data_IF_801411713356
#
_entry.id   IF_801411713356
#
_cell.length_a   1.000
_cell.length_b   1.000
_cell.length_c   1.000
_cell.angle_alpha   90.00
_cell.angle_beta   90.00
_cell.angle_gamma   90.00
#
_symmetry.space_group_name_H-M   'P 1'
#
loop_
_entity.id
_entity.type
_entity.pdbx_description
1 polymer ?
#
# COMPACT_ATOMS: atom_id res chain seq x y z
N UNK A 1 13.89 -25.14 17.31
CA UNK A 1 14.67 -23.78 16.65
C UNK A 1 13.46 -23.72 15.86
N UNK A 2 14.01 -22.04 15.57
CA UNK A 2 12.37 -21.17 14.61
C UNK A 2 13.11 -21.60 13.37
N UNK A 3 11.59 -21.58 12.48
CA UNK A 3 11.65 -21.53 11.07
C UNK A 3 12.18 -20.52 10.25
N UNK A 4 12.99 -20.74 9.35
CA UNK A 4 13.99 -19.70 8.84
C UNK A 4 12.96 -19.08 7.49
N UNK A 5 12.74 -17.98 7.44
CA UNK A 5 12.14 -16.83 5.84
C UNK A 5 13.10 -16.48 5.51
N UNK A 6 13.02 -17.06 4.03
CA UNK A 6 14.11 -15.89 3.53
C UNK A 6 13.09 -14.92 2.76
N UNK A 7 13.57 -13.47 2.41
CA UNK A 7 12.54 -12.54 2.17
C UNK A 7 13.73 -11.91 0.92
N UNK A 8 13.25 -11.93 -0.40
CA UNK A 8 13.16 -10.85 -1.19
C UNK A 8 12.17 -9.60 -1.44
N UNK A 9 12.68 -8.74 -1.25
CA UNK A 9 11.89 -6.67 -1.10
C UNK A 9 13.04 -6.06 -1.59
N UNK A 10 12.49 -5.41 -2.75
CA UNK A 10 13.61 -4.77 -3.26
C UNK A 10 13.90 -3.15 -2.21
N UNK A 11 13.03 -3.24 -1.61
CA UNK A 11 12.93 -1.48 -0.79
C UNK A 11 12.74 -2.26 0.55
N UNK A 12 13.45 -1.81 1.96
CA UNK A 12 12.99 -2.23 3.09
C UNK A 12 13.64 -0.56 4.05
N UNK A 13 12.97 -0.80 5.13
CA UNK A 13 13.23 0.14 6.41
C UNK A 13 15.03 0.79 5.94
N UNK A 14 15.06 1.40 6.65
CA UNK A 14 14.55 3.03 7.30
C UNK A 14 13.48 3.32 6.38
N UNK A 15 14.22 3.06 5.40
CA UNK A 15 13.02 3.60 3.96
C UNK A 15 11.28 3.26 3.75
N UNK A 16 10.30 4.24 4.45
CA UNK A 16 9.25 3.67 4.19
C UNK A 16 8.50 4.74 3.21
N UNK A 17 8.57 3.92 2.03
CA UNK A 17 7.75 4.78 0.47
C UNK A 17 7.15 3.37 0.25
N UNK A 18 6.71 2.78 0.61
CA UNK A 18 5.25 1.84 0.43
C UNK A 18 4.46 0.97 1.17
N UNK A 19 3.43 0.82 0.30
CA UNK A 19 2.55 -0.21 2.01
C UNK A 19 3.09 -1.92 2.10
N UNK A 20 3.82 -2.04 1.09
CA UNK A 20 5.15 -3.48 0.97
C UNK A 20 6.11 -3.30 1.89
N UNK A 21 6.64 -1.97 2.21
CA UNK A 21 7.29 -2.35 3.03
C UNK A 21 6.95 -2.19 4.40
N UNK A 22 5.92 -1.63 4.57
CA UNK A 22 5.17 -1.52 6.03
C UNK A 22 4.62 -2.71 6.51
N UNK A 23 4.07 -3.48 5.42
CA UNK A 23 3.32 -4.73 5.86
C UNK A 23 4.58 -6.04 5.95
N UNK A 24 5.86 -5.99 5.06
CA UNK A 24 6.95 -7.17 5.93
C UNK A 24 7.11 -6.42 7.31
N UNK A 25 7.51 -5.26 7.44
CA UNK A 25 8.18 -4.67 8.97
C UNK A 25 6.69 -5.14 10.17
N UNK A 26 5.49 -4.99 9.71
CA UNK A 26 4.65 -5.38 10.90
C UNK A 26 4.19 -6.82 10.99
N UNK A 27 4.20 -7.58 9.73
CA UNK A 27 3.75 -8.88 9.70
C UNK A 27 5.18 -9.55 11.12
N UNK A 28 6.56 -9.00 10.45
CA UNK A 28 7.18 -9.72 11.04
C UNK A 28 8.14 -9.41 12.29
N UNK A 29 7.57 -8.39 12.84
CA UNK A 29 7.58 -7.91 13.98
C UNK A 29 6.35 -8.58 15.38
N UNK A 30 5.42 -8.80 14.62
CA UNK A 30 4.23 -9.28 15.27
C UNK A 30 4.31 -11.00 15.24
N UNK A 31 5.33 -11.36 14.61
CA UNK A 31 5.54 -12.82 15.12
C UNK A 31 7.00 -13.31 15.83
N UNK A 32 6.77 -14.09 16.60
CA UNK A 32 7.83 -14.60 17.56
C UNK A 32 8.76 -15.00 17.43
N UNK A 33 10.22 -14.38 17.52
CA UNK A 33 11.54 -14.66 17.05
C UNK A 33 11.52 -16.15 17.37
N UNK A 34 10.63 -16.63 18.39
CA UNK A 34 11.40 -17.96 19.06
C UNK A 34 10.50 -19.19 18.02
N UNK A 35 9.75 -18.75 16.97
CA UNK A 35 8.92 -19.37 16.38
C UNK A 35 9.69 -19.61 14.81
N UNK A 36 9.99 -18.02 14.10
CA UNK A 36 10.02 -17.72 12.91
C UNK A 36 11.54 -16.70 13.10
N UNK A 37 12.37 -16.76 12.23
CA UNK A 37 13.52 -16.08 12.09
C UNK A 37 13.78 -15.76 10.65
N UNK A 38 13.63 -14.35 10.34
CA UNK A 38 13.45 -14.06 9.03
C UNK A 38 14.92 -12.97 8.43
N UNK A 39 15.40 -13.54 7.22
CA UNK A 39 16.74 -13.38 6.96
C UNK A 39 15.84 -12.33 5.25
N UNK A 40 16.20 -10.74 4.91
CA UNK A 40 15.82 -10.28 4.22
C UNK A 40 16.72 -9.64 3.27
N UNK A 41 16.81 -9.82 1.96
CA UNK A 41 17.71 -9.81 1.15
C UNK A 41 16.93 -8.26 0.10
N UNK A 42 17.30 -6.71 0.53
CA UNK A 42 17.10 -5.53 -0.45
C UNK A 42 18.17 -4.74 -0.96
N UNK A 43 18.11 -3.92 -1.31
CA UNK A 43 18.80 -2.55 -2.15
C UNK A 43 19.54 -2.34 -1.35
N UNK A 44 20.82 -1.10 -0.96
CA UNK A 44 21.04 -0.50 -0.29
C UNK A 44 20.84 0.74 -1.11
N UNK A 45 19.93 1.98 -0.34
CA UNK A 45 19.52 2.92 -1.34
C UNK A 45 20.80 3.86 -0.59
N UNK A 46 21.15 3.74 0.42
CA UNK A 46 21.72 4.98 1.57
C UNK A 46 22.98 4.59 1.90
N UNK A 47 24.36 5.32 1.54
CA UNK A 47 25.85 4.28 1.63
C UNK A 47 26.18 4.62 2.90
N UNK A 48 25.31 5.51 4.25
CA UNK A 48 25.24 5.64 5.42
C UNK A 48 24.78 4.09 6.50
N UNK A 49 24.02 3.32 5.33
CA UNK A 49 23.26 2.02 5.80
C UNK A 49 24.39 0.94 5.82
N UNK A 50 24.23 0.24 7.26
CA UNK A 50 25.44 -1.30 6.64
C UNK A 50 24.94 -2.39 5.79
N UNK A 51 25.79 -2.75 5.14
CA UNK A 51 25.35 -3.98 4.31
C UNK A 51 24.69 -5.29 5.38
N UNK A 52 24.83 -5.16 6.33
CA UNK A 52 24.05 -6.34 7.09
C UNK A 52 23.91 -5.56 8.87
N UNK A 53 22.79 -5.60 8.99
CA UNK A 53 22.02 -5.42 10.50
C UNK A 53 20.88 -6.33 10.88
N UNK A 54 20.66 -5.83 11.85
CA UNK A 54 19.04 -6.58 12.54
C UNK A 54 18.46 -5.82 13.05
N UNK A 55 17.04 -5.96 12.33
CA UNK A 55 16.20 -4.40 12.60
C UNK A 55 15.00 -5.40 13.01
N UNK A 56 14.64 -5.63 14.30
CA UNK A 56 13.11 -6.19 14.94
C UNK A 56 13.91 -7.47 15.08
N UNK A 57 13.03 -8.24 13.96
CA UNK A 57 13.05 -9.63 13.90
C UNK A 57 13.59 -10.15 12.57
N UNK A 58 14.06 -9.13 12.31
CA UNK A 58 14.65 -9.37 10.46
C UNK A 58 16.19 -9.20 10.60
N UNK A 59 16.90 -10.39 10.26
CA UNK A 59 18.13 -9.98 9.73
C UNK A 59 18.07 -9.58 8.28
N UNK A 60 19.12 -8.02 7.77
CA UNK A 60 18.50 -7.29 6.53
C UNK A 60 19.95 -7.24 6.16
N UNK A 61 19.88 -7.83 4.74
CA UNK A 61 20.86 -7.78 3.50
C UNK A 61 20.91 -6.88 2.33
N UNK A 62 21.85 -6.32 2.64
CA UNK A 62 21.54 -4.88 1.31
C UNK A 62 22.64 -5.00 0.50
N UNK A 63 22.34 -5.09 -0.69
CA UNK A 63 23.20 -5.29 -1.90
C UNK A 63 22.54 -4.01 -2.82
N UNK A 64 23.59 -3.85 -4.08
CA UNK A 64 24.08 -2.93 -4.96
C UNK A 64 24.83 -1.82 -5.09
N UNK A 65 24.69 -1.24 -5.77
CA UNK A 65 25.83 0.49 -5.72
C UNK A 65 24.73 1.44 -5.08
N UNK A 66 25.73 1.90 -4.31
CA UNK A 66 25.13 2.95 -3.47
C UNK A 66 25.50 4.89 -3.80
N UNK A 67 24.32 5.25 -4.14
CA UNK A 67 24.11 6.77 -4.41
C UNK A 67 23.83 7.18 -3.34
N UNK A 68 23.24 8.54 -2.64
CA UNK A 68 22.75 9.60 -1.61
C UNK A 68 21.29 9.59 -2.59
N UNK A 69 20.18 8.37 -2.16
CA UNK A 69 18.58 8.55 -2.50
C UNK A 69 18.05 8.87 -2.03
N UNK A 70 17.37 10.12 -2.01
CA UNK A 70 16.12 10.68 -1.43
C UNK A 70 14.77 10.18 -2.10
N UNK A 71 14.66 9.26 -3.04
CA UNK A 71 13.50 9.10 -4.31
C UNK A 71 13.47 7.61 -4.23
N UNK A 72 11.96 7.20 -4.78
CA UNK A 72 12.08 6.10 -5.04
C UNK A 72 13.01 5.27 -5.47
N UNK A 73 13.08 3.95 -5.85
CA UNK A 73 13.59 3.05 -6.94
C UNK A 73 13.56 3.64 -7.80
N UNK A 74 12.13 3.85 -8.32
CA UNK A 74 11.55 3.98 -9.85
C UNK A 74 12.11 5.25 -10.52
N UNK A 75 12.47 6.58 -9.32
CA UNK A 75 13.08 7.54 -9.93
C UNK A 75 14.76 7.55 -9.82
N UNK A 76 15.25 6.41 -9.81
CA UNK A 76 16.57 6.56 -9.95
C UNK A 76 17.20 6.87 -11.21
N UNK A 77 18.24 7.80 -11.26
CA UNK A 77 19.21 8.15 -12.26
C UNK A 77 20.25 7.38 -12.35
N UNK A 78 20.73 7.50 -13.54
CA UNK A 78 21.81 6.66 -14.38
C UNK A 78 22.57 7.10 -13.27
N UNK A 79 23.95 6.44 -12.77
CA UNK A 79 23.63 4.92 -13.45
C UNK A 79 22.88 3.73 -12.55
N UNK A 80 22.42 4.51 -11.28
CA UNK A 80 21.87 3.71 -9.61
C UNK A 80 20.55 3.04 -10.03
N UNK A 81 19.75 3.56 -11.11
CA UNK A 81 18.40 3.02 -11.85
C UNK A 81 18.92 1.13 -12.46
N UNK A 82 20.21 0.84 -12.94
CA UNK A 82 20.30 -0.40 -13.09
C UNK A 82 20.40 -1.05 -11.26
N UNK A 83 20.11 -0.71 -10.67
CA UNK A 83 20.51 -1.82 -9.11
C UNK A 83 19.72 -2.51 -9.01
N UNK A 84 18.12 -2.08 -9.45
CA UNK A 84 16.91 -2.96 -10.23
C UNK A 84 17.45 -4.04 -10.56
N UNK A 85 17.49 -3.98 -11.95
CA UNK A 85 17.85 -5.06 -12.60
C UNK A 85 18.53 -6.29 -12.05
N UNK A 86 19.85 -5.79 -11.79
CA UNK A 86 20.85 -6.22 -10.83
C UNK A 86 20.97 -7.11 -9.56
N UNK A 87 19.77 -6.47 -8.82
CA UNK A 87 19.18 -7.34 -7.69
C UNK A 87 18.48 -8.60 -8.07
N UNK A 88 17.69 -8.68 -9.39
CA UNK A 88 17.31 -9.83 -9.87
C UNK A 88 18.70 -10.90 -9.50
N UNK A 89 19.73 -11.04 -10.17
CA UNK A 89 20.92 -11.62 -9.93
C UNK A 89 21.59 -11.69 -8.93
N UNK A 90 21.80 -10.63 -8.48
CA UNK A 90 22.71 -10.35 -7.08
C UNK A 90 22.15 -10.77 -5.80
N UNK A 91 20.70 -10.39 -5.65
CA UNK A 91 19.91 -11.43 -4.66
C UNK A 91 19.66 -12.49 -4.56
N UNK A 92 19.20 -13.17 -6.06
CA UNK A 92 19.21 -14.89 -6.22
C UNK A 92 20.43 -15.31 -5.66
N UNK A 93 21.67 -14.55 -6.40
CA UNK A 93 23.28 -14.93 -5.69
C UNK A 93 23.30 -14.83 -4.15
N UNK A 94 23.30 -13.63 -3.13
CA UNK A 94 23.25 -14.08 -2.06
C UNK A 94 22.50 -14.89 -1.31
N UNK A 95 21.21 -15.00 -1.80
CA UNK A 95 20.34 -15.47 -1.32
C UNK A 95 21.07 -17.77 -1.36
N UNK A 96 21.65 -17.82 -2.44
CA UNK A 96 22.37 -19.24 -2.58
C UNK A 96 23.77 -19.16 -1.78
N UNK A 97 24.60 -18.11 -1.99
CA UNK A 97 25.44 -18.17 -0.51
C UNK A 97 24.89 -17.97 0.75
N UNK A 98 23.93 -17.56 1.34
CA UNK A 98 23.48 -17.77 2.82
C UNK A 98 22.58 -19.33 2.89
N UNK A 99 21.83 -19.88 2.12
CA UNK A 99 21.65 -21.06 1.74
C UNK A 99 22.66 -22.10 2.18
N UNK A 100 23.89 -21.89 1.79
CA UNK A 100 24.65 -22.61 2.10
C UNK A 100 25.15 -22.68 3.27
N UNK A 101 25.32 -21.87 4.40
CA UNK A 101 24.88 -21.29 5.75
C UNK A 101 23.68 -21.74 6.35
N UNK A 102 22.64 -21.45 5.94
CA UNK A 102 21.64 -21.34 6.80
C UNK A 102 20.28 -22.24 5.85
N UNK A 103 20.30 -23.29 6.83
CA UNK A 103 18.93 -24.00 6.37
C UNK A 103 17.46 -23.15 5.90
N UNK A 104 16.76 -22.75 4.94
CA UNK A 104 15.75 -21.94 5.38
C UNK A 104 14.57 -22.65 4.82
N UNK A 105 13.98 -22.51 5.47
CA UNK A 105 12.34 -23.44 5.67
C UNK A 105 11.10 -23.01 4.51
N UNK A 106 11.22 -21.61 4.24
CA UNK A 106 10.60 -21.18 2.66
C UNK A 106 11.59 -19.62 2.34
N UNK A 107 11.57 -19.59 1.27
CA UNK A 107 12.01 -18.45 0.43
C UNK A 107 10.22 -17.75 0.32
N UNK A 108 10.15 -16.36 0.54
CA UNK A 108 9.10 -15.18 0.30
C UNK A 108 9.28 -13.99 -0.81
N UNK A 109 9.16 -14.28 -1.22
CA UNK A 109 8.54 -12.78 -2.76
C UNK A 109 7.86 -11.50 -2.31
N UNK A 110 8.52 -10.57 -2.31
CA UNK A 110 7.34 -9.45 -1.82
C UNK A 110 6.61 -8.88 -2.97
N UNK A 111 6.00 -8.74 -3.93
CA UNK A 111 5.45 -8.57 -5.32
C UNK A 111 6.32 -8.93 -6.50
N UNK A 112 5.31 -9.26 -7.55
CA UNK A 112 5.96 -9.75 -8.44
C UNK A 112 6.58 -9.08 -9.24
N UNK A 113 7.92 -8.14 -8.52
CA UNK A 113 8.90 -7.35 -9.49
C UNK A 113 10.24 -7.76 -9.74
N UNK A 114 11.27 -7.25 -9.50
CA UNK A 114 12.43 -7.47 -9.54
C UNK A 114 12.98 -8.37 -8.35
N UNK A 115 12.27 -8.11 -6.96
CA UNK A 115 11.92 -9.29 -5.72
C UNK A 115 11.63 -10.47 -6.69
N UNK A 116 10.69 -10.84 -7.35
CA UNK A 116 9.89 -11.92 -7.79
C UNK A 116 10.83 -12.79 -9.07
N UNK A 117 11.82 -11.81 -9.26
CA UNK A 117 12.79 -12.13 -10.17
C UNK A 117 13.87 -13.12 -9.95
N UNK A 118 14.22 -12.44 -8.85
CA UNK A 118 15.28 -12.85 -7.12
C UNK A 118 14.89 -14.16 -6.89
N UNK A 119 13.66 -14.35 -6.56
CA UNK A 119 13.18 -15.64 -5.48
C UNK A 119 12.83 -16.61 -6.64
N UNK A 120 12.89 -16.29 -7.87
CA UNK A 120 12.17 -17.36 -9.34
C UNK A 120 14.05 -18.11 -9.60
N UNK A 121 14.20 -17.33 -9.45
CA UNK A 121 16.05 -17.69 -9.94
C UNK A 121 17.10 -18.13 -8.62
N UNK A 122 16.30 -17.85 -7.47
CA UNK A 122 16.35 -18.95 -6.40
C UNK A 122 15.89 -19.94 -6.55
N UNK A 123 15.01 -20.10 -6.53
CA UNK A 123 14.15 -21.43 -6.70
C UNK A 123 14.80 -22.08 -7.68
N UNK A 124 14.94 -21.86 -8.64
CA UNK A 124 15.91 -22.94 -9.95
C UNK A 124 17.05 -23.19 -9.22
N UNK A 125 17.89 -22.68 -8.28
CA UNK A 125 18.84 -23.15 -7.69
C UNK A 125 18.46 -24.04 -6.63
N UNK A 126 17.12 -23.85 -5.72
CA UNK A 126 16.66 -24.58 -4.47
C UNK A 126 15.69 -25.38 -4.54
N UNK A 127 15.18 -25.72 -5.62
CA UNK A 127 13.51 -26.25 -5.97
C UNK A 127 13.29 -26.68 -4.90
N UNK A 128 13.84 -27.18 -3.81
CA UNK A 128 12.78 -28.39 -2.82
C UNK A 128 12.78 -26.58 -1.39
N UNK A 129 13.03 -25.28 -1.52
CA UNK A 129 12.92 -24.44 -0.85
C UNK A 129 11.57 -24.37 -1.07
N UNK A 130 10.09 -24.10 -0.78
CA UNK A 130 8.99 -23.88 -1.57
C UNK A 130 9.04 -22.06 -1.08
N UNK A 131 8.09 -21.70 -2.12
CA UNK A 131 8.85 -20.09 -2.88
C UNK A 131 6.91 -20.01 -2.61
N UNK A 132 6.91 -18.82 -1.17
CA UNK A 132 5.90 -17.73 -1.41
C UNK A 132 5.84 -16.51 -2.05
N UNK A 133 4.82 -16.38 -3.08
CA UNK A 133 4.55 -15.05 -4.07
C UNK A 133 3.66 -14.45 -2.89
N UNK A 134 3.50 -12.98 -2.65
CA UNK A 134 2.79 -12.04 -2.20
C UNK A 134 2.80 -11.08 -3.33
N UNK A 135 1.43 -10.80 -3.73
CA UNK A 135 0.97 -9.36 -4.77
C UNK A 135 0.66 -8.71 -3.89
N UNK A 136 1.34 -7.38 -4.20
CA UNK A 136 0.92 -5.82 -3.67
C UNK A 136 0.92 -4.78 -4.82
N UNK A 137 0.63 -5.35 -6.13
CA UNK A 137 1.07 -4.40 -7.25
C UNK A 137 -0.26 -3.81 -7.26
N UNK A 138 -0.53 -1.89 -7.10
CA UNK A 138 -1.33 -1.44 -7.62
C UNK A 138 -1.16 -0.31 -8.91
N UNK A 139 -0.60 -0.71 -9.71
CA UNK A 139 -0.37 -0.69 -11.15
C UNK A 139 -1.23 -1.20 -11.89
N UNK A 140 -2.09 -0.81 -12.88
CA UNK A 140 -2.14 -1.30 -14.41
C UNK A 140 -1.84 -2.59 -14.74
N UNK A 141 -2.46 -3.74 -14.90
CA UNK A 141 -1.37 -4.82 -15.26
C UNK A 141 -0.70 -4.70 -16.64
N UNK A 142 -1.77 -3.81 -17.55
CA UNK A 142 -1.17 -3.67 -19.19
C UNK A 142 -0.11 -2.95 -19.11
N UNK A 143 -0.23 -1.68 -18.12
CA UNK A 143 1.14 -1.07 -17.97
C UNK A 143 2.50 -1.78 -17.85
N UNK A 144 2.14 -3.16 -16.77
CA UNK A 144 3.46 -4.15 -16.21
C UNK A 144 4.02 -4.70 -17.17
N UNK A 145 2.85 -5.35 -18.17
CA UNK A 145 3.27 -6.10 -19.30
C UNK A 145 3.96 -5.36 -20.28
N UNK A 146 3.60 -3.95 -20.49
CA UNK A 146 4.59 -3.41 -21.29
C UNK A 146 5.46 -3.19 -21.23
N UNK A 147 5.93 -3.15 -19.89
CA UNK A 147 7.01 -2.61 -18.73
C UNK A 147 8.07 -4.11 -18.86
N UNK A 148 7.42 -5.28 -18.71
CA UNK A 148 7.95 -6.47 -18.95
C UNK A 148 8.40 -6.86 -20.37
N UNK A 149 7.90 -6.43 -21.49
CA UNK A 149 8.52 -6.37 -22.32
C UNK A 149 9.03 -8.10 -22.78
N UNK A 150 9.88 -8.35 -23.55
CA UNK A 150 10.35 -9.47 -24.09
C UNK A 150 10.60 -10.23 -22.98
N UNK A 151 10.73 -10.23 -21.53
CA UNK A 151 11.12 -11.51 -20.38
C UNK A 151 9.75 -11.13 -19.90
N UNK A 152 8.06 -11.18 -20.63
CA UNK A 152 6.98 -11.54 -20.38
C UNK A 152 6.51 -13.12 -19.54
N UNK A 153 7.45 -14.01 -20.64
CA UNK A 153 6.74 -15.37 -20.25
C UNK A 153 7.90 -15.94 -18.98
N UNK A 154 9.22 -15.35 -19.06
CA UNK A 154 9.98 -15.56 -17.37
C UNK A 154 8.79 -14.87 -16.25
N UNK A 155 8.32 -13.66 -16.65
CA UNK A 155 7.76 -12.81 -15.62
C UNK A 155 6.39 -14.16 -15.11
N UNK A 156 5.99 -14.20 -15.93
CA UNK A 156 4.81 -15.39 -16.08
C UNK A 156 5.36 -16.09 -15.28
N UNK A 157 6.45 -17.04 -14.82
CA UNK A 157 7.11 -18.02 -14.65
C UNK A 157 7.57 -17.50 -12.72
N UNK A 158 7.14 -16.42 -12.68
CA UNK A 158 6.93 -16.38 -11.36
C UNK A 158 5.79 -16.64 -10.53
N UNK A 159 4.98 -16.35 -11.28
CA UNK A 159 3.49 -17.03 -10.55
C UNK A 159 3.41 -18.39 -10.60
N UNK A 160 3.65 -19.25 -11.94
CA UNK A 160 3.26 -20.72 -12.34
C UNK A 160 4.90 -21.22 -11.61
N UNK A 161 5.91 -20.99 -10.78
CA UNK A 161 6.47 -21.34 -10.14
C UNK A 161 6.40 -21.71 -8.93
N UNK A 162 5.50 -20.63 -8.04
CA UNK A 162 5.16 -19.99 -6.45
C UNK A 162 4.65 -21.67 -6.09
N UNK A 163 5.02 -22.06 -5.21
CA UNK A 163 4.51 -22.94 -4.20
C UNK A 163 3.08 -22.27 -4.02
N UNK A 164 3.01 -21.47 -2.95
CA UNK A 164 1.72 -20.60 -2.89
C UNK A 164 1.91 -19.29 -3.17
N UNK A 165 0.31 -18.55 -3.30
CA UNK A 165 0.05 -16.87 -3.72
C UNK A 165 -0.63 -16.02 -2.55
N UNK A 166 0.07 -15.14 -1.98
CA UNK A 166 -1.03 -14.69 -0.80
C UNK A 166 -1.24 -12.91 -1.96
N UNK A 167 -2.14 -12.40 -1.58
CA UNK A 167 -2.69 -11.20 -2.19
C UNK A 167 -3.49 -10.84 -1.51
N UNK A 168 -2.86 -8.98 -0.96
CA UNK A 168 -3.42 -8.51 -0.37
C UNK A 168 -5.40 -7.97 -0.61
N UNK A 169 -5.89 -7.99 -1.99
CA UNK A 169 -7.49 -8.73 -2.62
C UNK A 169 -7.62 -9.36 -3.33
N UNK A 170 -9.41 -9.62 -3.50
CA UNK A 170 -9.25 -10.65 -4.58
C UNK A 170 -8.81 -10.47 -6.03
N UNK A 171 -9.26 -8.84 -5.84
CA UNK A 171 -8.34 -8.63 -7.42
C UNK A 171 -7.22 -9.04 -8.01
N UNK A 172 -6.30 -8.88 -6.70
CA UNK A 172 -4.68 -9.53 -6.98
C UNK A 172 -4.86 -10.83 -7.07
N UNK A 173 -5.60 -11.72 -6.08
CA UNK A 173 -6.02 -13.02 -6.21
C UNK A 173 -6.34 -13.84 -7.90
N UNK A 174 -7.54 -12.91 -8.19
CA UNK A 174 -7.95 -13.38 -9.56
C UNK A 174 -6.43 -12.98 -10.69
N UNK A 175 -6.24 -12.11 -10.86
CA UNK A 175 -4.58 -11.72 -11.59
C UNK A 175 -3.79 -13.32 -11.42
N UNK A 176 -3.67 -13.31 -10.37
CA UNK A 176 -2.85 -14.60 -9.97
C UNK A 176 -2.84 -15.72 -10.69
N UNK A 177 -4.58 -15.79 -10.68
CA UNK A 177 -4.88 -16.98 -11.68
C UNK A 177 -4.85 -16.79 -13.13
N UNK A 178 -5.20 -15.71 -13.55
CA UNK A 178 -5.06 -15.52 -14.90
C UNK A 178 -3.38 -15.43 -15.47
N UNK A 179 -2.49 -15.02 -14.50
CA UNK A 179 -1.68 -15.70 -15.13
C UNK A 179 -0.64 -17.02 -14.46
N UNK A 180 -1.93 -17.73 -14.57
CA UNK A 180 -1.58 -19.23 -14.70
C UNK A 180 -0.97 -19.89 -13.17
N UNK A 181 -1.13 -19.09 -11.83
CA UNK A 181 -1.01 -19.93 -11.00
C UNK A 181 -1.76 -21.23 -11.09
N UNK A 182 -1.34 -22.64 -10.63
CA UNK A 182 -2.48 -23.82 -10.41
C UNK A 182 -3.03 -23.69 -8.82
N UNK A 183 -2.57 -23.46 -8.17
CA UNK A 183 -2.92 -23.10 -6.46
C UNK A 183 -4.22 -22.43 -6.16
N UNK A 184 -4.46 -22.08 -4.94
CA UNK A 184 -5.56 -21.14 -4.86
C UNK A 184 -4.88 -20.58 -3.94
N UNK A 185 -5.09 -19.20 -4.21
CA UNK A 185 -4.19 -18.11 -3.96
C UNK A 185 -4.73 -17.24 -2.73
N UNK A 186 -4.16 -16.82 -1.27
CA UNK A 186 -4.50 -16.26 0.02
C UNK A 186 -5.07 -15.32 -0.08
N UNK A 187 -6.39 -14.70 0.03
CA UNK A 187 -6.40 -13.22 0.09
C UNK A 187 -6.28 -13.11 1.72
N UNK A 188 -4.75 -12.16 1.91
CA UNK A 188 -4.36 -11.89 3.15
C UNK A 188 -4.19 -10.32 2.79
N UNK A 189 -5.09 -9.21 3.77
CA UNK A 189 -4.80 -8.28 2.99
C UNK A 189 -3.58 -7.38 4.32
N UNK A 190 -3.37 -6.04 3.38
CA UNK A 190 -2.77 -5.13 4.12
C UNK A 190 -3.36 -4.65 5.59
N UNK A 191 -2.83 -4.55 6.81
CA UNK A 191 -3.28 -3.86 7.87
C UNK A 191 -2.86 -2.79 8.55
N UNK A 192 -3.55 -2.14 9.06
CA UNK A 192 -4.03 -0.89 10.09
C UNK A 192 -3.79 -1.35 11.54
N UNK A 193 -2.81 0.22 12.11
CA UNK A 193 -2.39 0.06 13.55
C UNK A 193 -3.93 0.95 13.79
N UNK A 194 -4.94 0.13 14.64
CA UNK A 194 -6.07 0.73 15.06
C UNK A 194 -6.25 1.54 16.15
N UNK A 195 -5.02 1.59 17.13
CA UNK A 195 -5.17 1.72 18.34
C UNK A 195 -4.16 3.45 17.87
N UNK A 196 -3.08 3.35 16.88
CA UNK A 196 -2.45 4.74 16.10
C UNK A 196 -3.15 5.51 15.32
N UNK A 197 -4.82 4.82 14.85
CA UNK A 197 -5.30 5.63 13.70
C UNK A 197 -6.68 6.23 14.97
N UNK A 198 -7.42 5.32 15.78
CA UNK A 198 -8.42 5.94 16.82
C UNK A 198 -8.14 6.64 17.75
N UNK A 199 -7.14 7.79 17.61
CA UNK A 199 -7.34 8.72 18.76
C UNK A 199 -7.99 9.67 19.06
N UNK A 200 -8.15 10.03 20.07
CA UNK A 200 -9.00 11.39 19.87
C UNK A 200 -8.34 12.80 20.02
N UNK A 201 -8.43 13.75 20.01
CA UNK A 201 -7.66 14.90 19.86
C UNK A 201 -8.43 16.17 20.35
N UNK A 202 -7.82 16.68 21.18
CA UNK A 202 -9.23 18.21 21.57
C UNK A 202 -9.63 19.32 20.86
N UNK A 203 -10.51 20.37 21.33
CA UNK A 203 -11.39 20.52 20.64
C UNK A 203 -9.51 21.63 19.92
N UNK A 204 -9.49 22.00 20.85
CA UNK A 204 -8.19 23.17 20.72
C UNK A 204 -6.99 22.96 19.73
N UNK A 205 -6.80 21.31 19.90
CA UNK A 205 -5.78 20.30 19.09
C UNK A 205 -6.34 20.56 17.60
N UNK A 206 -7.43 20.29 17.59
CA UNK A 206 -8.49 20.15 16.53
C UNK A 206 -8.50 21.64 15.48
N UNK A 207 -8.40 22.41 16.53
CA UNK A 207 -8.37 23.68 15.47
C UNK A 207 -7.34 24.21 14.94
N UNK A 208 -5.92 24.25 16.53
CA UNK A 208 -4.79 24.42 15.83
C UNK A 208 -4.14 23.69 14.56
N UNK A 209 -4.69 22.68 14.30
CA UNK A 209 -4.35 22.04 13.10
C UNK A 209 -4.80 22.48 11.86
N UNK A 210 -6.39 22.61 12.34
CA UNK A 210 -7.52 23.05 11.04
C UNK A 210 -6.46 24.72 10.56
N UNK A 211 -5.84 25.16 11.40
CA UNK A 211 -5.42 26.81 11.14
C UNK A 211 -3.96 26.33 10.73
N UNK A 212 -3.38 25.44 11.34
CA UNK A 212 -1.54 25.31 10.16
C UNK A 212 -2.36 24.64 8.74
N UNK A 213 -3.54 23.84 8.78
CA UNK A 213 -3.88 23.74 7.17
C UNK A 213 -4.31 24.60 6.23
N UNK A 214 -4.95 25.99 6.65
CA UNK A 214 -5.64 27.07 6.24
C UNK A 214 -6.82 26.97 6.25
N UNK A 215 -7.61 26.13 7.34
CA UNK A 215 -8.70 25.40 7.39
C UNK A 215 -10.02 27.15 8.42
N UNK A 216 -11.06 27.42 7.90
CA UNK A 216 -11.73 28.03 8.98
C UNK A 216 -12.50 26.80 9.94
N UNK A 217 -13.25 26.74 10.87
CA UNK A 217 -14.11 26.38 11.80
C UNK A 217 -15.13 25.77 11.15
N UNK A 218 -15.62 26.67 9.94
CA UNK A 218 -17.02 26.48 9.44
C UNK A 218 -16.60 25.28 8.23
N UNK A 219 -15.30 25.27 7.69
CA UNK A 219 -14.82 24.84 5.85
C UNK A 219 -15.11 23.19 6.37
N UNK A 220 -15.56 23.05 5.33
CA UNK A 220 -15.74 20.97 5.30
C UNK A 220 -14.24 20.71 4.28
N UNK A 221 -13.60 20.28 5.24
CA UNK A 221 -12.33 19.41 4.75
C UNK A 221 -12.17 18.04 4.34
N UNK A 222 -12.47 17.96 3.05
CA UNK A 222 -11.61 16.83 2.10
C UNK A 222 -10.52 16.38 2.06
N UNK A 223 -9.89 15.50 2.33
CA UNK A 223 -8.07 14.91 2.55
C UNK A 223 -7.88 14.02 1.70
N UNK A 224 -7.03 14.11 1.26
CA UNK A 224 -6.08 12.79 0.72
C UNK A 224 -4.71 12.77 0.74
N UNK A 225 -4.50 11.65 1.43
CA UNK A 225 -3.10 10.62 1.25
C UNK A 225 -2.78 9.68 0.55
N UNK A 226 -1.97 10.58 -0.83
CA UNK A 226 -1.29 10.09 -1.53
C UNK A 226 -0.18 10.50 -2.04
N UNK A 227 0.11 9.32 -3.14
CA UNK A 227 1.25 9.73 -4.30
C UNK A 227 0.55 10.74 -5.11
N UNK A 228 0.95 11.64 -5.94
CA UNK A 228 0.36 12.52 -6.47
C UNK A 228 0.91 12.01 -8.01
N UNK A 229 0.23 10.97 -8.45
CA UNK A 229 0.64 9.92 -9.72
C UNK A 229 -1.15 10.28 -9.82
N UNK A 230 -1.12 9.76 -11.98
CA UNK A 230 -2.56 10.30 -12.52
C UNK A 230 -3.49 8.85 -12.03
N UNK A 231 -3.05 7.22 -11.55
CA UNK A 231 -4.20 6.48 -10.80
C UNK A 231 -4.58 6.90 -9.72
N UNK A 232 -4.40 7.91 -9.00
CA UNK A 232 -4.99 8.36 -7.33
C UNK A 232 -6.30 9.60 -7.96
N UNK A 233 -6.51 10.24 -9.28
CA UNK A 233 -7.34 10.84 -9.45
C UNK A 233 -7.45 12.04 -8.49
N UNK A 234 -6.67 12.45 -8.08
CA UNK A 234 -6.45 13.72 -7.23
C UNK A 234 -7.14 15.02 -7.98
N UNK A 235 -6.46 15.19 -9.20
CA UNK A 235 -7.27 16.27 -10.70
C UNK A 235 -8.84 16.17 -10.49
N UNK A 236 -9.30 14.75 -10.51
CA UNK A 236 -10.91 14.83 -10.56
C UNK A 236 -11.46 15.34 -9.50
N UNK A 237 -10.72 15.53 -8.25
CA UNK A 237 -11.57 15.79 -6.88
C UNK A 237 -11.23 17.33 -6.86
N UNK A 238 -10.03 18.00 -7.58
CA UNK A 238 -9.83 19.45 -7.68
C UNK A 238 -10.79 19.76 -8.51
N UNK A 239 -11.19 19.30 -9.84
CA UNK A 239 -12.44 19.87 -11.09
C UNK A 239 -13.53 19.42 -9.96
N UNK A 240 -14.05 18.45 -9.04
CA UNK A 240 -15.08 18.49 -8.74
C UNK A 240 -15.03 19.58 -7.87
N UNK A 241 -14.10 20.35 -6.79
CA UNK A 241 -14.20 21.41 -6.08
C UNK A 241 -14.90 22.31 -6.29
N UNK A 242 -14.73 22.98 -8.08
CA UNK A 242 -15.51 24.18 -8.60
C UNK A 242 -16.69 24.37 -8.64
N UNK A 243 -17.43 22.80 -7.99
CA UNK A 243 -18.92 22.43 -8.41
C UNK A 243 -19.67 22.29 -6.95
N UNK A 244 -19.06 21.96 -5.65
CA UNK A 244 -19.13 22.00 -4.55
C UNK A 244 -19.06 23.43 -4.13
N UNK A 245 -19.89 23.84 -2.66
CA UNK A 245 -19.81 24.88 -1.33
C UNK A 245 -18.79 25.30 -1.44
N UNK A 246 -18.28 26.71 -1.56
CA UNK A 246 -17.13 27.66 -1.13
C UNK A 246 -16.67 26.94 0.57
N UNK A 247 -17.43 26.39 0.88
CA UNK A 247 -16.90 25.68 2.06
C UNK A 247 -16.09 24.72 1.89
N UNK A 248 -16.15 23.89 1.64
CA UNK A 248 -15.89 22.81 0.72
C UNK A 248 -13.80 23.22 0.17
N UNK A 249 -13.30 22.35 0.92
CA UNK A 249 -11.76 23.14 1.43
C UNK A 249 -11.27 21.53 0.35
N UNK A 250 -10.19 21.47 0.27
CA UNK A 250 -9.43 20.29 -0.08
C UNK A 250 -7.89 20.39 0.71
N UNK A 251 -7.50 19.22 0.77
CA UNK A 251 -6.09 18.92 1.53
C UNK A 251 -5.64 17.87 1.07
N UNK A 252 -4.04 17.85 0.86
CA UNK A 252 -3.44 17.51 -0.09
C UNK A 252 -2.08 16.61 0.56
N UNK A 253 -2.08 15.66 1.49
CA UNK A 253 -0.60 15.27 1.70
C UNK A 253 -0.02 14.16 0.73
N UNK A 254 1.06 14.26 0.30
CA UNK A 254 1.81 13.63 -0.94
C UNK A 254 2.69 14.45 -1.14
N UNK A 255 3.37 13.52 -2.27
CA UNK A 255 4.32 13.84 -3.44
C UNK A 255 4.18 13.06 -4.86
N UNK A 256 4.72 13.54 -5.58
CA UNK A 256 4.23 13.12 -7.01
C UNK A 256 5.03 14.17 -8.45
N UNK A 257 5.12 13.33 -9.35
CA UNK A 257 5.46 14.10 -10.67
C UNK A 257 4.37 14.71 -11.11
N UNK A 258 3.15 14.78 -10.76
CA UNK A 258 2.05 15.29 -10.79
C UNK A 258 1.82 17.16 -10.65
N UNK A 259 2.93 16.83 -8.90
CA UNK A 259 2.56 18.17 -8.56
C UNK A 259 2.17 19.86 -8.89
N UNK A 260 3.46 19.74 -10.20
CA UNK A 260 3.22 21.31 -10.70
C UNK A 260 1.98 21.30 -12.03
N UNK A 261 1.75 20.09 -12.57
CA UNK A 261 0.45 20.23 -12.97
C UNK A 261 -0.74 20.32 -12.29
N UNK A 262 -1.02 19.97 -11.21
CA UNK A 262 -2.05 20.00 -10.02
C UNK A 262 -1.70 21.15 -9.52
N UNK A 263 -0.63 22.31 -9.84
CA UNK A 263 -0.51 23.85 -9.65
C UNK A 263 -1.19 24.54 -10.48
N UNK A 264 -0.78 24.32 -11.65
CA UNK A 264 -1.43 24.94 -12.86
C UNK A 264 -3.43 24.98 -12.74
N UNK A 265 -3.39 23.56 -12.24
CA UNK A 265 -4.79 22.83 -12.80
C UNK A 265 -5.65 24.25 -11.44
N UNK A 266 -5.22 23.89 -9.93
CA UNK A 266 -5.86 24.87 -9.22
C UNK A 266 -5.56 26.34 -9.88
N UNK A 267 -4.47 27.16 -10.08
CA UNK A 267 -4.63 28.02 -10.60
C UNK A 267 -5.69 28.40 -11.65
N UNK A 268 -5.76 27.92 -12.36
CA UNK A 268 -6.64 28.25 -13.80
C UNK A 268 -8.20 28.18 -13.30
N UNK A 269 -8.50 27.01 -12.22
CA UNK A 269 -9.81 27.22 -11.58
C UNK A 269 -9.72 28.00 -10.56
N UNK A 270 -8.96 28.49 -10.68
CA UNK A 270 -8.85 29.82 -9.46
C UNK A 270 -9.35 29.36 -7.93
N UNK A 271 -8.92 28.31 -7.87
CA UNK A 271 -9.25 27.17 -6.48
C UNK A 271 -8.36 27.50 -5.39
N UNK A 272 -7.23 28.62 -5.13
CA UNK A 272 -5.72 29.10 -4.46
C UNK A 272 -6.22 29.31 -3.07
N UNK A 273 -7.58 29.63 -2.87
CA UNK A 273 -7.71 29.52 -1.02
C UNK A 273 -9.05 28.52 -1.14
N UNK A 274 -8.96 27.22 -1.93
CA UNK A 274 -9.81 26.30 -1.13
C UNK A 274 -9.24 24.69 -1.63
N UNK A 275 -7.73 24.80 -2.29
CA UNK A 275 -7.22 23.38 -1.96
C UNK A 275 -5.47 24.20 -2.00
N UNK A 276 -5.14 23.02 -0.34
CA UNK A 276 -3.83 22.93 0.34
C UNK A 276 -3.10 21.80 -0.18
N UNK A 277 -1.94 22.17 -1.09
CA UNK A 277 -1.01 21.10 -1.21
C UNK A 277 0.29 21.27 0.54
N UNK A 278 -0.13 20.29 1.08
CA UNK A 278 0.40 19.91 2.53
C UNK A 278 2.04 19.46 2.07
N UNK A 279 2.74 18.73 0.86
CA UNK A 279 3.50 17.69 0.75
C UNK A 279 3.47 16.57 1.67
N UNK A 280 4.67 16.28 1.77
CA UNK A 280 4.90 14.95 2.60
C UNK A 280 4.69 15.11 3.76
N UNK A 281 4.04 14.15 4.86
CA UNK A 281 3.46 13.78 6.30
C UNK A 281 3.96 12.92 6.72
N UNK A 282 5.12 13.16 7.93
CA UNK A 282 4.84 11.81 8.93
C UNK A 282 3.78 10.86 8.83
N UNK A 283 4.17 9.27 8.73
CA UNK A 283 3.24 8.67 9.28
C UNK A 283 2.73 8.89 10.79
N UNK A 284 3.48 8.98 11.25
CA UNK A 284 2.89 9.09 12.80
C UNK A 284 2.35 10.33 13.52
N UNK A 285 2.62 11.37 12.27
CA UNK A 285 1.73 12.53 12.76
C UNK A 285 0.11 12.17 12.10
N UNK A 286 0.12 11.14 11.00
CA UNK A 286 -0.92 11.24 9.76
C UNK A 286 -2.01 11.04 10.45
N UNK A 287 -2.41 10.48 11.75
CA UNK A 287 -3.56 10.47 12.14
C UNK A 287 -4.40 11.80 12.79
N UNK A 288 -3.41 12.81 13.67
CA UNK A 288 -4.04 13.68 14.15
C UNK A 288 -4.53 14.78 13.20
N UNK A 289 -3.71 14.60 11.67
CA UNK A 289 -4.69 15.57 10.23
C UNK A 289 -5.65 15.11 9.95
N UNK A 290 -5.75 13.59 9.98
CA UNK A 290 -7.08 12.83 9.56
C UNK A 290 -8.21 13.55 10.30
N UNK A 291 -8.28 13.49 11.72
CA UNK A 291 -8.91 13.57 12.88
C UNK A 291 -9.38 15.18 12.27
N UNK A 292 -8.23 16.08 12.06
CA UNK A 292 -8.69 17.04 12.12
C UNK A 292 -9.73 17.99 10.99
N UNK A 293 -9.72 16.63 10.01
CA UNK A 293 -10.45 16.45 8.34
C UNK A 293 -12.05 16.03 8.87
N UNK A 294 -12.55 16.12 7.87
CA UNK A 294 -13.79 15.80 7.85
C UNK A 294 -14.34 14.45 6.69
N UNK A 295 -13.44 14.61 5.60
CA UNK A 295 -13.88 13.39 4.90
C UNK A 295 -13.00 12.73 4.50
N UNK A 296 -12.45 11.49 3.68
CA UNK A 296 -11.31 11.01 2.86
C UNK A 296 -11.50 11.27 1.88
N UNK A 297 -10.77 11.27 0.64
CA UNK A 297 -11.75 11.47 -0.81
C UNK A 297 -10.25 11.20 -1.58
N UNK A 298 -10.29 9.92 -2.44
CA UNK A 298 -9.33 9.68 -3.67
C UNK A 298 -10.40 8.23 -4.23
N UNK A 299 -10.58 9.42 -5.44
CA UNK A 299 -11.26 8.64 -6.73
C UNK A 299 -10.03 7.56 -7.95
N UNK A 300 -9.98 6.87 -7.12
CA UNK A 300 -8.43 6.09 -7.74
C UNK A 300 -9.08 5.49 -8.93
N UNK A 301 -7.78 5.38 -10.12
CA UNK A 301 -8.40 4.85 -11.48
C UNK A 301 -7.58 3.22 -11.29
N UNK A 302 -7.01 2.62 -10.15
CA UNK A 302 -6.23 1.61 -9.91
C UNK A 302 -5.85 1.46 -8.66
N UNK A 303 -6.12 0.77 -7.96
CA UNK A 303 -6.01 0.35 -7.07
C UNK A 303 -5.22 -1.23 -6.69
N UNK A 304 -4.74 -1.78 -5.78
CA UNK A 304 -4.07 -3.01 -5.36
C UNK A 304 -5.10 -3.24 -4.08
N UNK A 305 -4.91 -2.38 -3.34
CA UNK A 305 -5.81 -2.48 -1.96
C UNK A 305 -6.16 -1.32 -1.89
N UNK A 306 -5.16 -0.13 -0.91
CA UNK A 306 -5.22 1.56 -0.65
C UNK A 306 -5.30 1.16 0.63
N UNK A 307 -4.57 1.28 1.27
CA UNK A 307 -4.04 1.09 2.97
C UNK A 307 -4.74 1.96 3.38
N UNK A 308 -4.31 3.33 2.90
CA UNK A 308 -4.98 4.94 3.41
C UNK A 308 -6.41 4.79 3.83
N UNK A 309 -7.33 4.37 2.75
CA UNK A 309 -8.92 4.13 3.19
C UNK A 309 -9.21 3.84 4.24
N UNK A 310 -8.14 2.51 4.54
CA UNK A 310 -8.51 1.65 5.58
C UNK A 310 -8.08 2.33 6.95
N UNK A 311 -6.71 3.03 6.70
CA UNK A 311 -6.49 4.07 7.94
C UNK A 311 -7.28 5.35 8.25
N UNK A 312 -8.08 5.87 7.37
CA UNK A 312 -9.37 6.59 6.91
C UNK A 312 -10.27 6.02 8.00
N UNK A 313 -10.78 5.17 7.49
CA UNK A 313 -11.98 4.42 8.12
C UNK A 313 -11.82 4.07 9.97
N UNK A 314 -10.66 3.89 9.70
CA UNK A 314 -10.06 3.93 11.20
C UNK A 314 -9.93 4.89 12.09
N UNK A 315 -9.66 6.22 11.39
CA UNK A 315 -9.77 7.15 11.71
C UNK A 315 -10.79 7.39 12.17
N UNK A 316 -12.31 7.17 11.91
CA UNK A 316 -13.30 7.23 11.68
C UNK A 316 -14.06 8.71 11.05
N UNK A 317 -13.22 8.40 9.72
CA UNK A 317 -13.42 9.34 8.58
C UNK A 317 -14.38 8.60 8.00
N UNK A 318 -15.62 9.09 7.00
CA UNK A 318 -16.10 8.57 6.00
C UNK A 318 -15.10 8.61 4.38
N UNK A 319 -15.65 7.79 3.92
CA UNK A 319 -14.38 7.69 2.71
C UNK A 319 -15.67 8.17 1.67
N UNK A 320 -15.21 8.91 0.58
CA UNK A 320 -15.55 8.77 -0.94
C UNK A 320 -14.50 8.15 -1.42
N UNK A 321 -14.81 7.24 -2.63
CA UNK A 321 -13.90 6.40 -3.75
C UNK A 321 -14.59 6.08 -4.53
N UNK A 322 -13.93 5.65 -5.90
CA UNK A 322 -14.13 4.70 -6.57
C UNK A 322 -13.83 3.10 -6.10
N UNK A 323 -15.26 2.52 -6.61
CA UNK A 323 -14.91 0.97 -6.72
C UNK A 323 -14.01 0.46 -7.43
N UNK A 324 -12.93 0.41 -7.56
CA UNK A 324 -11.62 -0.35 -8.24
C UNK A 324 -10.63 -1.05 -7.65
N UNK A 325 -10.52 -2.01 -8.33
CA UNK A 325 -9.30 -2.77 -7.86
C UNK A 325 -9.96 -3.52 -6.82
N UNK A 326 -8.77 -3.68 -5.77
CA UNK A 326 -8.75 -4.29 -4.52
C UNK A 326 -9.17 -2.93 -3.34
N UNK A 327 -10.16 -2.11 -3.75
CA UNK A 327 -10.94 -1.27 -2.97
C UNK A 327 -12.51 -1.90 -3.27
N UNK A 328 -12.62 -2.55 -3.55
CA UNK A 328 -14.21 -3.63 -4.30
C UNK A 328 -14.19 -4.29 -2.62
N UNK A 329 -13.08 -4.73 -2.17
CA UNK A 329 -13.04 -5.65 -0.97
C UNK A 329 -13.30 -5.66 0.42
N UNK A 330 -13.62 -3.56 0.28
CA UNK A 330 -13.88 -3.77 1.97
C UNK A 330 -15.05 -1.78 1.02
N UNK A 331 -15.20 -1.39 0.06
CA UNK A 331 -15.78 -0.08 0.26
C UNK A 331 -17.26 -0.74 -0.39
N UNK A 332 -19.07 -0.55 0.36
CA UNK A 332 -19.64 -0.88 0.17
C UNK A 332 -20.63 0.76 0.02
N UNK A 333 -21.17 1.10 -0.81
CA UNK A 333 -22.23 2.01 -1.35
C UNK A 333 -23.33 1.84 -0.83
N UNK A 334 -24.38 3.21 0.04
CA UNK A 334 -25.51 2.72 0.95
C UNK A 334 -26.72 2.99 0.22
N UNK A 335 -26.74 2.93 -1.67
CA UNK A 335 -27.50 2.87 -2.29
C UNK A 335 -27.14 1.41 -3.00
N UNK A 336 -26.40 0.57 -2.47
CA UNK A 336 -26.28 -0.69 -2.89
C UNK A 336 -27.48 -2.06 -2.75
N UNK A 337 -27.88 -2.40 -3.49
CA UNK A 337 -29.06 -3.50 -3.01
C UNK A 337 -28.65 -5.05 -2.83
N UNK A 338 -27.75 -4.91 -2.68
CA UNK A 338 -26.80 -6.19 -2.30
C UNK A 338 -27.10 -6.66 -1.22
N UNK A 339 -27.52 -5.75 -0.24
CA UNK A 339 -27.78 -6.54 0.93
C UNK A 339 -26.42 -6.01 2.14
N UNK A 340 -25.31 -6.19 1.89
CA UNK A 340 -24.07 -5.78 2.41
C UNK A 340 -24.16 -4.24 2.97
N UNK A 341 -23.42 -4.35 4.45
CA UNK A 341 -23.44 -2.81 4.83
C UNK A 341 -22.58 -1.67 4.34
N UNK A 342 -23.40 -0.84 4.40
CA UNK A 342 -22.86 0.19 3.38
C UNK A 342 -21.23 0.78 4.29
N UNK A 343 -19.78 1.55 3.88
CA UNK A 343 -18.71 1.49 4.26
C UNK A 343 -18.28 2.76 4.01
N UNK A 344 -18.86 3.08 2.80
CA UNK A 344 -18.25 4.57 2.57
C UNK A 344 -19.58 4.79 1.00
N UNK A 345 -18.33 6.00 0.48
CA UNK A 345 -19.76 6.57 -0.85
C UNK A 345 -18.99 6.05 -1.96
N UNK A 346 -19.44 5.95 -2.88
CA UNK A 346 -18.94 5.39 -4.36
C UNK A 346 -19.06 6.34 -5.48
N UNK A 347 -17.80 7.42 -5.55
CA UNK A 347 -18.08 8.04 -7.10
C UNK A 347 -17.51 6.79 -8.31
N UNK A 348 -17.58 7.77 -9.69
CA UNK A 348 -17.25 7.26 -10.72
C UNK A 348 -15.58 7.58 -11.04
N UNK A 349 -15.28 6.51 -11.53
CA UNK A 349 -13.61 7.15 -11.50
C UNK A 349 -13.62 8.12 -12.97
N UNK A 350 -12.81 8.92 -13.08
CA UNK A 350 -12.47 9.84 -14.47
C UNK A 350 -14.06 10.94 -14.49
N UNK A 351 -14.85 11.39 -13.51
CA UNK A 351 -15.43 11.93 -13.47
C UNK A 351 -15.97 12.91 -12.56
N UNK A 352 -15.52 14.46 -12.73
CA UNK A 352 -15.57 15.25 -11.37
C UNK A 352 -16.94 15.29 -10.73
N UNK A 353 -18.03 15.15 -12.12
CA UNK A 353 -19.16 15.59 -11.69
C UNK A 353 -19.72 14.70 -10.81
N UNK A 354 -19.47 13.39 -10.56
CA UNK A 354 -20.06 11.64 -9.95
C UNK A 354 -19.14 12.17 -8.55
N UNK A 355 -18.07 12.61 -8.39
CA UNK A 355 -17.41 13.29 -7.24
C UNK A 355 -17.84 14.28 -6.30
N UNK A 356 -18.30 14.76 -7.45
CA UNK A 356 -18.98 16.22 -6.42
C UNK A 356 -19.96 15.97 -5.70
N UNK A 357 -21.30 15.39 -7.37
CA UNK A 357 -22.14 14.28 -6.29
C UNK A 357 -22.17 14.01 -4.83
N UNK A 358 -21.47 12.75 -5.24
CA UNK A 358 -20.94 12.04 -3.93
C UNK A 358 -20.57 12.53 -2.45
N UNK A 359 -19.32 13.43 -2.81
CA UNK A 359 -18.91 14.54 -1.84
C UNK A 359 -20.25 15.14 -1.23
N UNK A 360 -21.24 15.83 -1.94
CA UNK A 360 -22.65 16.35 -1.69
C UNK A 360 -23.68 15.25 -0.89
N UNK A 361 -23.25 13.96 -1.18
CA UNK A 361 -24.17 13.33 -0.77
C UNK A 361 -23.67 12.85 0.73
N UNK A 362 -22.43 12.32 1.09
CA UNK A 362 -21.27 12.46 2.13
C UNK A 362 -21.52 13.66 2.66
N UNK A 363 -21.56 14.82 2.61
CA UNK A 363 -22.59 15.97 3.44
C UNK A 363 -23.46 15.94 4.38
N UNK A 364 -24.74 15.42 3.43
CA UNK A 364 -25.85 15.64 3.63
C UNK A 364 -26.18 14.47 4.32
N UNK A 365 -25.95 12.95 4.57
CA UNK A 365 -26.44 12.08 5.09
C UNK A 365 -26.69 11.83 6.63
N UNK A 366 -27.61 12.13 6.87
CA UNK A 366 -28.04 11.62 8.42
C UNK A 366 -27.49 10.61 8.43
N UNK A 367 -27.06 9.37 7.92
CA UNK A 367 -27.15 8.26 8.27
C UNK A 367 -25.81 7.77 8.49
N UNK A 368 -24.73 8.98 8.43
CA UNK A 368 -23.14 8.93 7.97
C UNK A 368 -22.84 8.13 9.28
N UNK A 369 -22.91 8.65 10.05
CA UNK A 369 -21.89 7.76 11.88
C UNK A 369 -22.37 6.34 11.71
N UNK A 370 -23.73 6.11 11.01
CA UNK A 370 -23.83 4.69 10.66
C UNK A 370 -22.53 3.94 9.87
N UNK A 371 -22.28 4.63 8.48
CA UNK A 371 -21.50 3.91 7.86
C UNK A 371 -20.00 4.28 8.38
N UNK A 372 -19.94 5.29 9.17
CA UNK A 372 -18.50 5.72 10.26
C UNK A 372 -18.48 4.19 10.27
N UNK A 373 -19.14 3.99 11.18
CA UNK A 373 -19.09 2.88 12.68
C UNK A 373 -18.95 1.26 11.62
N UNK A 374 -20.01 1.22 11.12
CA UNK A 374 -19.68 0.02 10.07
C UNK A 374 -18.11 -0.15 9.43
N UNK A 375 -18.05 1.21 8.74
CA UNK A 375 -16.38 0.93 8.67
C UNK A 375 -15.44 0.23 9.32
N UNK A 376 -15.42 1.40 10.52
CA UNK A 376 -14.60 1.29 11.70
C UNK A 376 -14.78 -0.31 11.85
N UNK A 377 -15.78 -0.53 12.48
CA UNK A 377 -16.19 -1.93 12.90
C UNK A 377 -15.39 -2.92 11.67
N UNK A 378 -15.79 -3.02 10.42
CA UNK A 378 -15.17 -3.86 9.20
C UNK A 378 -13.69 -3.73 9.42
N UNK A 379 -13.25 -2.86 9.68
CA UNK A 379 -11.68 -2.99 9.80
C UNK A 379 -11.21 -3.37 10.97
N UNK A 380 -11.53 -2.95 12.30
CA UNK A 380 -11.43 -3.50 13.31
C UNK A 380 -11.16 -5.36 13.57
N UNK A 381 -12.08 -6.01 12.47
CA UNK A 381 -12.65 -7.04 12.20
C UNK A 381 -11.55 -7.61 11.35
N UNK A 382 -11.22 -7.25 10.23
CA UNK A 382 -10.47 -7.77 9.14
C UNK A 382 -8.91 -7.56 8.57
N UNK A 383 -8.59 -6.11 9.25
CA UNK A 383 -7.65 -4.86 8.63
C UNK A 383 -6.42 -5.00 10.19
N UNK A 384 -7.12 -5.82 11.23
CA UNK A 384 -5.76 -5.14 11.95
C UNK A 384 -4.71 -5.93 11.96
N UNK A 385 -3.42 -5.69 12.03
CA UNK A 385 -1.73 -5.51 11.66
C UNK A 385 -1.82 -7.17 12.43
N UNK A 386 -2.52 -7.03 13.83
CA UNK A 386 -2.03 -9.10 14.55
C UNK A 386 -2.89 -9.75 14.06
N UNK A 387 -4.12 -9.42 12.99
CA UNK A 387 -4.77 -10.34 12.45
C UNK A 387 -4.28 -11.25 11.20
N UNK A 388 -3.61 -9.79 10.51
CA UNK A 388 -2.99 -10.45 9.43
C UNK A 388 -1.80 -10.99 9.88
N UNK A 389 -0.67 -10.74 10.93
CA UNK A 389 0.25 -11.45 10.86
C UNK A 389 -0.14 -12.65 11.63
N UNK A 390 -1.36 -13.09 12.12
CA UNK A 390 -1.51 -14.54 12.54
C UNK A 390 -1.93 -15.10 11.46
N UNK A 391 -2.62 -14.39 10.56
CA UNK A 391 -2.71 -15.44 8.96
C UNK A 391 -1.68 -15.55 8.10
N UNK A 392 -0.76 -14.86 8.20
CA UNK A 392 0.85 -14.65 7.34
C UNK A 392 1.21 -15.48 8.42
N UNK A 393 1.37 -15.92 9.39
CA UNK A 393 2.27 -16.86 9.78
C UNK A 393 1.43 -18.33 9.66
N UNK A 394 0.00 -18.62 9.88
CA UNK A 394 -0.56 -19.77 9.30
C UNK A 394 -0.18 -20.18 7.63
N UNK A 395 0.17 -19.39 6.84
CA UNK A 395 0.73 -19.80 5.27
C UNK A 395 2.26 -20.22 5.95
N UNK A 396 3.27 -19.21 6.58
CA UNK A 396 4.24 -19.83 6.50
C UNK A 396 4.50 -21.21 7.42
N UNK A 397 3.45 -21.67 8.82
CA UNK A 397 3.72 -22.60 8.97
C UNK A 397 3.36 -24.04 8.02
N UNK A 398 2.15 -23.65 6.98
CA UNK A 398 2.11 -24.70 5.94
C UNK A 398 3.03 -25.05 5.35
N UNK A 399 3.46 -23.82 4.42
CA UNK A 399 4.69 -24.27 3.66
C UNK A 399 5.55 -24.76 4.64
N UNK A 400 6.29 -24.32 5.74
CA UNK A 400 7.39 -25.19 5.75
C UNK A 400 7.14 -26.59 6.78
N UNK A 401 5.82 -26.76 6.87
CA UNK A 401 5.76 -28.67 6.61
C UNK A 401 5.93 -28.81 5.36
N UNK A 402 5.51 -28.85 4.51
CA UNK A 402 5.78 -29.34 3.24
C UNK A 402 4.20 -29.70 3.07
N UNK A 403 2.91 -29.24 3.45
CA UNK A 403 1.74 -29.30 3.65
C UNK A 403 1.08 -28.21 2.30
N UNK A 404 1.47 -28.36 0.92
CA UNK A 404 0.84 -27.19 0.18
C UNK A 404 -0.40 -27.68 -0.38
#
# INVERSE_FOLDING_TARGET
MPKKVLIFSVTYYPRLVGGDVVAVKEITNRIDPKEFEFHLITLRFDKNLPREEKIGNVNVYRLGFVGDMKESADSLKFPLHYNKYLFTILGAWKAFRLSRKIKFDLSWSVMANYAGFAALFFKFLKLKIPFLLTLQEGDPFEYTKKRVGIFYPLFKMIFTRADAVQAISHYLARHAKDMGFKGEPKVVPNGVDIDRFDIEISREERVKIREKLGLKENDIALVTTSRLVIKNGVGDVIEALAKLPENVKFVIFGEGYLKENLKLRIENLKLGDRVFLKGFIDHKEMPKYLKACDIFIRPSLSEGFGVSFVEAMAARLPVVATRVGGIADFLEDPSNSSGQVATGYVCEPQNPQSVANTVNQAINDVGQNRIIDNAYKMVKEKYDWTLIALQMKGIFNKLAKGNI
#
